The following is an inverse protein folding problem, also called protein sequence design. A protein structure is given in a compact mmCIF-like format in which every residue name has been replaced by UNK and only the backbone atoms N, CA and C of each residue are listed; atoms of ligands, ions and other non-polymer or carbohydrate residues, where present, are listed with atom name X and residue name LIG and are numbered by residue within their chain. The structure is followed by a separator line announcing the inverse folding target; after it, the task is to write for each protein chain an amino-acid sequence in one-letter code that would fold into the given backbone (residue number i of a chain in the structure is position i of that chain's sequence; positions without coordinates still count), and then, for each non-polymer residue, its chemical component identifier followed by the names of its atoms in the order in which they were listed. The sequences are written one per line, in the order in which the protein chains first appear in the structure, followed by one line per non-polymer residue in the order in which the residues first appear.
data_IF_356289930992
#
_entry.id   IF_356289930992
#
_cell.length_a   1.000
_cell.length_b   1.000
_cell.length_c   1.000
_cell.angle_alpha   90.00
_cell.angle_beta   90.00
_cell.angle_gamma   90.00
#
_symmetry.space_group_name_H-M   'P 1'
#
loop_
_entity.id
_entity.type
_entity.pdbx_description
1 polymer ?
#
# COMPACT_ATOMS: atom_id res chain seq x y z
N UNK A 1 -35.49 -5.20 22.32
CA UNK A 1 -34.24 -4.20 21.04
C UNK A 1 -32.65 -4.75 21.45
N UNK A 2 -32.32 -5.77 20.42
CA UNK A 2 -31.04 -6.37 21.44
C UNK A 2 -30.49 -7.15 20.43
N UNK A 3 -29.48 -6.06 19.39
CA UNK A 3 -28.75 -6.47 18.13
C UNK A 3 -28.10 -8.06 18.50
N UNK A 4 -28.28 -9.22 17.51
CA UNK A 4 -27.22 -10.04 17.76
C UNK A 4 -25.55 -10.10 17.34
N UNK A 5 -24.82 -9.85 18.14
CA UNK A 5 -23.49 -9.78 17.55
C UNK A 5 -23.47 -10.51 16.18
N UNK A 6 -22.68 -10.03 15.33
CA UNK A 6 -21.98 -10.80 13.72
C UNK A 6 -21.61 -11.23 14.05
N UNK A 7 -20.78 -12.53 14.20
CA UNK A 7 -19.12 -12.94 13.96
C UNK A 7 -18.40 -12.18 12.78
N UNK A 8 -18.19 -11.26 13.36
CA UNK A 8 -17.04 -10.36 12.11
C UNK A 8 -15.61 -11.55 12.35
N UNK A 9 -15.53 -12.68 11.14
CA UNK A 9 -14.10 -13.33 11.13
C UNK A 9 -13.39 -12.34 10.62
N UNK A 10 -12.91 -11.72 11.78
CA UNK A 10 -11.33 -10.27 11.32
C UNK A 10 -10.27 -11.36 11.62
N UNK A 11 -9.66 -11.61 10.46
CA UNK A 11 -8.33 -12.38 10.41
C UNK A 11 -7.36 -10.92 11.18
N UNK A 12 -7.01 -10.87 12.50
CA UNK A 12 -6.23 -9.98 13.27
C UNK A 12 -5.14 -11.19 12.88
N UNK A 13 -4.01 -10.70 11.73
CA UNK A 13 -2.72 -11.00 12.26
C UNK A 13 -2.29 -10.22 12.52
N UNK A 14 -1.98 -11.13 14.28
CA UNK A 14 -0.99 -10.17 14.95
C UNK A 14 0.44 -10.90 14.58
N UNK A 15 0.91 -10.16 13.93
CA UNK A 15 2.28 -10.51 13.77
C UNK A 15 3.36 -10.14 15.09
N UNK A 16 3.37 -11.67 15.69
CA UNK A 16 5.04 -11.18 16.83
C UNK A 16 5.78 -10.88 15.99
N UNK A 17 6.80 -9.93 17.18
CA UNK A 17 8.18 -9.05 16.64
C UNK A 17 8.97 -10.11 16.49
N UNK A 18 8.69 -11.50 16.36
CA UNK A 18 9.48 -12.66 16.32
C UNK A 18 9.29 -13.25 15.11
N UNK A 19 7.92 -13.29 14.43
CA UNK A 19 7.50 -13.48 13.26
C UNK A 19 7.88 -12.39 12.08
N UNK A 20 8.06 -11.24 12.37
CA UNK A 20 8.35 -10.12 11.81
C UNK A 20 9.93 -9.85 11.39
N UNK A 21 10.68 -10.65 12.37
CA UNK A 21 12.23 -10.92 12.32
C UNK A 21 12.28 -12.14 11.33
N UNK A 22 11.53 -13.19 11.32
CA UNK A 22 11.62 -14.37 11.01
C UNK A 22 11.44 -14.08 9.52
N UNK A 23 10.11 -13.65 9.34
CA UNK A 23 9.61 -13.20 7.85
C UNK A 23 10.72 -12.34 7.06
N UNK A 24 11.37 -11.35 7.75
CA UNK A 24 12.52 -10.60 7.08
C UNK A 24 13.69 -11.77 7.04
N UNK A 25 13.93 -12.18 7.66
CA UNK A 25 14.91 -13.47 7.39
C UNK A 25 14.78 -14.35 6.63
N UNK A 26 13.44 -14.58 6.16
CA UNK A 26 12.84 -15.62 5.23
C UNK A 26 12.67 -14.90 3.76
N UNK A 27 12.25 -13.47 3.45
CA UNK A 27 12.51 -12.48 2.60
C UNK A 27 13.94 -12.84 2.21
N UNK A 28 14.70 -11.97 3.03
CA UNK A 28 16.43 -12.00 2.62
C UNK A 28 16.90 -13.29 2.01
N UNK A 29 16.15 -14.72 2.52
CA UNK A 29 16.82 -16.01 2.30
C UNK A 29 15.91 -16.67 0.77
N UNK A 30 14.97 -15.70 0.64
CA UNK A 30 14.77 -15.75 -1.00
C UNK A 30 14.99 -14.33 -1.61
N UNK A 31 16.55 -14.98 -1.45
CA UNK A 31 16.87 -14.23 -2.90
C UNK A 31 16.42 -14.95 -3.86
N UNK A 32 15.76 -14.80 -4.69
CA UNK A 32 15.93 -16.07 -6.11
C UNK A 32 16.67 -14.98 -6.80
N UNK A 33 17.87 -16.49 -7.08
CA UNK A 33 18.79 -15.61 -7.68
C UNK A 33 18.55 -15.67 -9.46
N UNK A 34 18.34 -14.24 -9.57
CA UNK A 34 18.29 -13.36 -10.84
C UNK A 34 17.39 -12.05 -10.37
N UNK A 35 16.91 -11.57 -9.66
CA UNK A 35 16.35 -10.34 -9.36
C UNK A 35 17.49 -9.43 -8.96
N UNK A 36 17.91 -9.20 -9.99
CA UNK A 36 19.34 -7.61 -10.23
C UNK A 36 18.54 -6.60 -9.62
N UNK A 37 19.78 -5.91 -8.65
CA UNK A 37 19.38 -4.66 -7.87
C UNK A 37 18.79 -3.34 -8.92
N UNK A 38 19.09 -3.58 -10.18
CA UNK A 38 18.66 -3.06 -11.25
C UNK A 38 16.52 -3.07 -11.47
N UNK A 39 16.25 -3.97 -10.64
CA UNK A 39 14.88 -4.14 -11.27
C UNK A 39 13.89 -3.48 -9.81
N UNK A 40 14.77 -3.50 -8.95
CA UNK A 40 14.28 -2.99 -7.38
C UNK A 40 14.50 -1.44 -7.74
N UNK A 41 15.56 -0.65 -8.01
CA UNK A 41 15.71 0.62 -8.39
C UNK A 41 14.86 1.20 -9.30
N UNK A 42 14.30 0.33 -10.17
CA UNK A 42 13.14 0.62 -11.28
C UNK A 42 12.23 1.24 -10.91
N UNK A 43 11.02 0.08 -9.78
CA UNK A 43 10.08 0.31 -9.34
C UNK A 43 9.86 1.66 -8.62
N UNK A 44 8.59 1.97 -8.68
CA UNK A 44 7.85 2.98 -7.75
C UNK A 44 7.11 2.72 -7.22
N UNK A 45 7.30 2.25 -5.77
CA UNK A 45 6.11 1.82 -4.67
C UNK A 45 6.65 2.97 -3.24
N UNK A 46 4.91 3.72 -3.63
CA UNK A 46 4.38 4.61 -2.59
C UNK A 46 3.74 4.57 -1.59
N UNK A 47 3.60 5.18 -0.23
CA UNK A 47 2.75 5.37 1.07
C UNK A 47 2.60 6.66 1.05
N UNK A 48 1.08 7.11 1.05
CA UNK A 48 0.57 8.26 2.00
C UNK A 48 -0.38 8.27 2.60
N UNK A 49 -0.34 9.21 3.62
CA UNK A 49 -1.33 8.81 4.77
C UNK A 49 -2.18 7.45 4.67
N UNK A 50 -1.42 6.88 4.65
CA UNK A 50 -2.00 4.97 5.58
C UNK A 50 -2.41 5.27 6.86
N UNK A 51 -3.55 4.84 7.22
CA UNK A 51 -3.61 4.94 8.91
C UNK A 51 -4.39 3.67 9.40
N UNK A 52 -4.06 2.91 10.84
CA UNK A 52 -4.43 2.33 10.99
C UNK A 52 -2.93 1.53 11.91
N UNK A 53 -3.03 0.18 12.58
CA UNK A 53 -1.19 -0.55 13.07
C UNK A 53 -0.25 -1.08 12.02
N UNK A 54 -0.28 -0.85 11.30
CA UNK A 54 0.27 -1.50 9.84
C UNK A 54 0.70 -0.16 9.17
N UNK A 55 0.62 0.85 9.26
CA UNK A 55 1.12 1.84 8.83
C UNK A 55 2.03 2.60 8.90
N UNK A 56 2.53 1.94 9.60
CA UNK A 56 4.36 2.73 10.36
C UNK A 56 4.88 2.21 9.39
N UNK A 57 5.58 3.28 8.82
CA UNK A 57 6.93 3.02 7.95
C UNK A 57 8.26 2.88 8.33
N UNK A 58 8.63 2.73 9.75
CA UNK A 58 9.68 2.81 9.96
C UNK A 58 10.75 1.52 10.29
N UNK A 59 9.72 0.78 9.67
CA UNK A 59 10.28 -0.76 9.66
C UNK A 59 10.34 -1.41 8.37
N UNK A 60 9.70 -0.48 7.16
CA UNK A 60 10.01 -1.20 5.92
C UNK A 60 11.27 -0.84 5.38
N UNK A 61 11.22 -1.56 3.92
CA UNK A 61 12.17 -2.01 3.13
C UNK A 61 13.17 -1.17 2.47
N UNK A 62 14.43 -0.52 2.52
CA UNK A 62 15.15 -0.08 2.12
C UNK A 62 15.31 -0.45 0.56
N UNK A 63 14.21 -0.04 -0.08
CA UNK A 63 14.34 -0.02 -1.44
C UNK A 63 14.95 1.42 -2.00
N UNK A 64 15.70 1.56 -3.22
CA UNK A 64 15.74 3.08 -4.08
C UNK A 64 14.06 3.15 -4.40
N UNK A 65 13.34 2.59 -5.13
CA UNK A 65 12.43 2.31 -5.32
C UNK A 65 11.17 2.95 -4.28
N UNK A 66 11.08 2.82 -2.79
CA UNK A 66 10.49 2.76 -1.66
C UNK A 66 10.07 4.52 -1.83
N UNK A 67 9.11 5.00 -1.81
CA UNK A 67 8.84 6.28 -1.31
C UNK A 67 7.75 6.87 -0.46
N UNK A 68 8.16 7.62 0.57
CA UNK A 68 6.69 7.89 1.60
C UNK A 68 6.47 9.49 0.89
N UNK A 69 5.35 9.73 0.61
CA UNK A 69 4.76 11.08 -0.05
C UNK A 69 3.87 11.59 0.91
N UNK A 70 4.34 13.08 0.76
CA UNK A 70 4.18 14.06 1.89
C UNK A 70 3.15 15.21 1.71
N UNK A 71 3.15 15.33 0.72
CA UNK A 71 1.93 16.50 0.01
C UNK A 71 1.51 15.85 -1.09
N UNK A 72 0.26 16.68 -0.56
CA UNK A 72 -1.08 16.79 -1.81
C UNK A 72 -0.50 16.10 -3.58
N UNK A 73 0.81 17.50 -3.72
CA UNK A 73 0.99 17.74 -4.37
C UNK A 73 2.25 16.34 -5.11
N UNK A 74 2.54 15.85 -4.63
CA UNK A 74 3.39 14.31 -5.03
C UNK A 74 2.33 13.29 -4.98
N UNK A 75 1.05 13.63 -4.88
CA UNK A 75 -0.08 12.45 -4.83
C UNK A 75 -0.76 13.07 -6.19
N UNK A 76 -0.39 13.81 -6.74
CA UNK A 76 -1.70 14.05 -7.44
C UNK A 76 -1.36 13.63 -8.65
N UNK A 77 -0.12 13.06 -9.46
CA UNK A 77 -0.09 12.27 -11.11
C UNK A 77 -0.94 10.73 -10.43
N UNK A 78 -1.30 10.34 -9.54
CA UNK A 78 -1.82 9.09 -9.31
C UNK A 78 -3.06 9.09 -8.45
N UNK A 79 -3.65 10.14 -9.15
CA UNK A 79 -5.59 10.97 -8.70
C UNK A 79 -6.19 9.92 -10.22
N UNK A 80 -7.37 10.03 -9.54
CA UNK A 80 -8.37 8.95 -10.80
C UNK A 80 -8.25 10.48 -11.82
N UNK A 81 -8.36 11.69 -11.99
CA UNK A 81 -8.29 12.93 -12.62
C UNK A 81 -6.88 12.57 -13.16
N UNK A 82 -5.86 12.81 -12.83
CA UNK A 82 -4.11 12.79 -13.78
C UNK A 82 -4.24 11.35 -14.21
N UNK A 83 -4.08 10.69 -13.41
CA UNK A 83 -3.79 8.97 -14.11
C UNK A 83 -4.55 8.10 -15.04
N UNK A 84 -5.77 8.52 -15.19
CA UNK A 84 -6.88 7.45 -16.09
C UNK A 84 -7.78 8.79 -16.33
N UNK A 85 -7.36 10.12 -16.60
CA UNK A 85 -8.27 11.16 -17.40
C UNK A 85 -10.09 10.58 -16.74
N UNK A 86 -10.29 10.31 -15.15
CA UNK A 86 -11.71 9.57 -14.91
C UNK A 86 -12.89 10.43 -15.26
N UNK A 87 -12.69 11.93 -15.01
CA UNK A 87 -13.59 12.85 -14.82
C UNK A 87 -14.19 12.81 -16.79
N UNK A 88 -13.35 12.47 -17.67
CA UNK A 88 -14.25 12.46 -19.01
C UNK A 88 -15.01 11.31 -19.17
N UNK A 89 -14.87 10.45 -18.06
CA UNK A 89 -15.54 8.83 -18.86
C UNK A 89 -16.27 8.31 -17.58
N UNK A 90 -15.94 8.35 -16.15
CA UNK A 90 -16.42 7.67 -14.92
C UNK A 90 -17.59 8.32 -14.11
N UNK A 91 -17.99 9.81 -14.66
CA UNK A 91 -19.56 9.81 -14.63
C UNK A 91 -20.57 9.63 -15.25
N UNK A 92 -20.44 8.93 -16.68
CA UNK A 92 -21.24 7.98 -17.33
C UNK A 92 -21.52 6.70 -16.89
N UNK A 93 -20.69 5.58 -16.22
CA UNK A 93 -20.97 4.93 -15.47
C UNK A 93 -21.80 4.36 -14.39
N UNK A 94 -21.93 5.98 -14.25
CA UNK A 94 -22.51 5.70 -12.67
C UNK A 94 -21.84 5.29 -11.28
N UNK A 95 -20.85 5.05 -11.19
CA UNK A 95 -20.19 4.41 -9.95
C UNK A 95 -19.51 5.56 -9.36
N UNK A 96 -19.76 5.94 -8.17
CA UNK A 96 -18.88 7.05 -7.24
C UNK A 96 -17.84 6.91 -7.07
N UNK A 97 -17.09 8.26 -7.17
CA UNK A 97 -15.63 7.82 -7.57
C UNK A 97 -14.85 9.14 -6.72
N UNK A 98 -13.93 9.42 -6.51
CA UNK A 98 -13.24 10.87 -5.80
C UNK A 98 -12.15 11.13 -6.91
N UNK A 99 -12.39 11.75 -7.60
CA UNK A 99 -11.71 12.86 -8.59
C UNK A 99 -9.83 12.69 -7.75
N UNK A 100 -9.76 13.27 -7.01
CA UNK A 100 -8.79 13.95 -6.15
C UNK A 100 -8.60 13.75 -5.10
N UNK A 101 -7.32 13.86 -4.36
CA UNK A 101 -6.60 13.58 -2.91
C UNK A 101 -6.83 14.78 -2.00
#
# INVERSE_FOLDING_TARGET
MGRQPFLSIGFTISFDRRILKWTRKSIDRVKTEGEDDSTRSTLFYAEYRNTGGGACTEDRVDWPGFHVLKSSKEVRPYTVSELIQGDSWLPTSGVPYQSVV
#
